data_IF_712175747348
#
_entry.id   IF_712175747348
#
_cell.length_a   1.000
_cell.length_b   1.000
_cell.length_c   1.000
_cell.angle_alpha   90.00
_cell.angle_beta   90.00
_cell.angle_gamma   90.00
#
_symmetry.space_group_name_H-M   'P 1'
#
loop_
_entity.id
_entity.type
_entity.pdbx_description
1 polymer ?
#
# COMPACT_ATOMS: atom_id res chain seq x y z
N UNK A 1 6.19 -52.34 5.43
CA UNK A 1 6.87 -51.02 5.92
C UNK A 1 5.81 -49.89 5.94
N UNK A 2 5.09 -48.92 6.92
CA UNK A 2 4.83 -47.99 6.93
C UNK A 2 5.39 -46.96 7.00
N UNK A 3 5.84 -46.26 5.75
CA UNK A 3 6.59 -44.70 5.97
C UNK A 3 5.99 -44.06 6.98
N UNK A 4 7.06 -43.40 7.67
CA UNK A 4 6.78 -42.60 9.04
C UNK A 4 6.98 -42.09 7.94
N UNK A 5 6.13 -40.55 7.94
CA UNK A 5 6.23 -39.52 7.26
C UNK A 5 6.25 -38.43 8.70
N UNK A 6 7.00 -37.68 8.45
CA UNK A 6 7.45 -36.82 9.49
C UNK A 6 6.59 -35.71 9.61
N UNK A 7 6.48 -34.94 10.50
CA UNK A 7 5.39 -34.16 10.64
C UNK A 7 5.87 -33.07 9.81
N UNK A 8 5.18 -32.29 9.05
CA UNK A 8 6.26 -31.00 8.22
C UNK A 8 5.80 -30.01 9.40
N UNK A 9 7.07 -29.59 9.91
CA UNK A 9 6.58 -28.06 10.58
C UNK A 9 5.94 -26.82 9.70
N UNK A 10 4.94 -26.60 10.65
CA UNK A 10 4.79 -25.64 10.06
C UNK A 10 4.81 -24.41 9.97
N UNK A 11 5.70 -24.27 8.74
CA UNK A 11 6.47 -22.77 8.53
C UNK A 11 5.13 -22.22 8.87
N UNK A 12 5.72 -21.26 9.48
CA UNK A 12 4.82 -20.13 10.35
C UNK A 12 4.51 -19.59 9.25
N UNK A 13 3.47 -18.60 9.07
CA UNK A 13 2.85 -18.27 8.32
C UNK A 13 3.46 -16.00 7.97
N UNK A 14 4.07 -16.11 7.02
CA UNK A 14 4.39 -14.70 6.98
C UNK A 14 3.90 -13.60 7.54
N UNK A 15 3.79 -13.07 8.33
CA UNK A 15 2.97 -11.70 9.17
C UNK A 15 2.71 -10.80 7.42
N UNK A 16 1.35 -10.06 7.83
CA UNK A 16 0.76 -9.06 6.97
C UNK A 16 1.60 -8.03 6.58
N UNK A 17 2.09 -7.56 4.98
CA UNK A 17 2.65 -6.43 4.83
C UNK A 17 1.79 -5.46 4.78
N UNK A 18 0.65 -5.40 4.79
CA UNK A 18 -0.84 -4.64 5.00
C UNK A 18 -2.14 -5.12 5.66
N UNK A 19 -2.47 -4.65 7.16
CA UNK A 19 -2.62 -4.76 7.76
C UNK A 19 -3.95 -3.78 7.74
N UNK A 20 -4.99 -4.06 7.79
CA UNK A 20 -6.57 -2.79 8.02
C UNK A 20 -7.30 -3.60 9.25
N UNK A 21 -7.54 -2.89 9.87
CA UNK A 21 -8.25 -3.18 11.54
C UNK A 21 -9.70 -2.05 11.08
N UNK A 22 -10.73 -2.85 11.58
CA UNK A 22 -12.33 -1.91 11.82
C UNK A 22 -12.02 -0.68 10.66
N UNK A 23 -11.72 -0.67 9.70
CA UNK A 23 -11.77 0.73 9.13
C UNK A 23 -13.24 1.16 9.24
N UNK A 24 -13.01 2.35 8.82
CA UNK A 24 -14.23 3.18 8.83
C UNK A 24 -13.83 4.41 8.02
N UNK A 25 -14.33 4.71 6.80
CA UNK A 25 -14.28 5.92 5.93
C UNK A 25 -15.85 6.31 5.87
N UNK A 26 -15.75 7.88 5.91
CA UNK A 26 -16.76 8.65 5.63
C UNK A 26 -17.01 9.97 5.05
N UNK A 27 -17.75 10.27 4.19
CA UNK A 27 -18.14 11.27 3.88
C UNK A 27 -18.90 12.24 4.54
N UNK A 28 -19.68 12.91 5.33
CA UNK A 28 -20.61 13.74 5.50
C UNK A 28 -21.60 12.36 6.53
N UNK A 29 -22.62 12.08 6.04
CA UNK A 29 -23.18 11.21 6.62
C UNK A 29 -23.51 9.88 5.61
N UNK A 30 -22.47 9.79 4.88
CA UNK A 30 -22.57 8.56 3.44
C UNK A 30 -21.36 7.91 4.38
N UNK A 31 -21.58 6.71 4.54
CA UNK A 31 -20.14 6.01 5.33
C UNK A 31 -20.17 4.94 3.79
N UNK A 32 -18.58 4.56 4.01
CA UNK A 32 -18.35 4.11 2.38
C UNK A 32 -17.56 2.65 2.77
N UNK A 33 -16.67 2.83 3.76
CA UNK A 33 -16.33 1.74 4.71
C UNK A 33 -17.45 1.70 6.38
N UNK A 34 -17.40 0.30 6.88
CA UNK A 34 -17.73 0.19 8.39
C UNK A 34 -17.20 -0.77 9.07
N UNK A 35 -16.09 -1.01 9.39
CA UNK A 35 -15.60 -1.66 10.21
C UNK A 35 -14.75 -2.75 9.54
N UNK A 36 -13.94 -2.40 8.16
CA UNK A 36 -13.73 -3.20 7.05
C UNK A 36 -12.23 -3.48 7.97
N UNK A 37 -11.99 -5.10 7.64
CA UNK A 37 -10.77 -6.03 8.09
C UNK A 37 -9.84 -6.43 6.55
N UNK A 38 -8.59 -6.43 6.28
CA UNK A 38 -8.34 -6.97 5.36
C UNK A 38 -6.48 -7.01 5.73
N UNK A 39 -6.39 -8.48 5.42
CA UNK A 39 -4.84 -8.74 5.52
C UNK A 39 -4.19 -9.00 4.11
N UNK A 40 -2.99 -8.21 3.64
CA UNK A 40 -2.06 -8.92 2.85
C UNK A 40 -1.02 -9.43 2.69
N UNK A 41 -0.69 -10.26 2.53
CA UNK A 41 0.48 -11.00 3.09
C UNK A 41 1.86 -11.13 1.68
N UNK A 42 2.99 -11.55 2.33
CA UNK A 42 4.01 -11.15 1.38
C UNK A 42 3.89 -11.18 -0.15
N UNK A 43 4.12 -11.11 -0.85
CA UNK A 43 3.50 -11.77 -2.73
C UNK A 43 2.24 -11.86 -2.58
N UNK A 44 1.30 -11.61 -2.32
CA UNK A 44 -0.15 -11.75 -2.64
C UNK A 44 -0.39 -10.81 -3.43
N UNK A 45 -1.49 -11.22 -4.32
CA UNK A 45 -1.99 -10.11 -5.46
C UNK A 45 -3.21 -10.25 -4.68
N UNK A 46 -3.74 -9.23 -4.09
CA UNK A 46 -5.07 -8.96 -4.03
C UNK A 46 -5.81 -8.14 -5.09
N UNK A 47 -7.12 -8.73 -5.59
CA UNK A 47 -8.28 -7.67 -6.63
C UNK A 47 -9.24 -7.31 -5.47
N UNK A 48 -9.60 -6.33 -5.83
CA UNK A 48 -10.84 -5.20 -4.68
C UNK A 48 -11.14 -4.82 -5.99
N UNK A 49 -12.81 -5.51 -6.30
CA UNK A 49 -13.59 -5.75 -7.05
C UNK A 49 -15.30 -5.31 -6.48
N UNK A 50 -16.16 -4.52 -7.44
CA UNK A 50 -17.23 -3.86 -6.74
C UNK A 50 -17.98 -2.61 -7.43
N UNK A 51 -19.13 -2.40 -7.54
CA UNK A 51 -19.36 -1.77 -8.52
C UNK A 51 -19.04 -0.01 -8.13
N UNK A 52 -19.23 0.86 -9.62
CA UNK A 52 -18.50 2.38 -9.44
C UNK A 52 -19.30 2.82 -7.82
N UNK A 53 -18.16 3.67 -7.34
CA UNK A 53 -18.32 4.34 -6.01
C UNK A 53 -18.34 3.33 -4.50
N UNK A 54 -18.44 2.03 -4.69
CA UNK A 54 -18.51 1.16 -3.79
C UNK A 54 -17.05 1.47 -2.47
N UNK A 55 -16.26 2.55 -2.60
CA UNK A 55 -14.95 2.86 -1.88
C UNK A 55 -14.12 2.26 -2.62
N UNK A 56 -13.94 1.24 -2.85
CA UNK A 56 -12.32 1.09 -3.83
C UNK A 56 -11.28 2.08 -4.13
N UNK A 57 -11.68 2.75 -4.65
CA UNK A 57 -10.38 4.19 -4.73
C UNK A 57 -9.76 4.78 -3.40
N UNK A 58 -10.82 4.72 -2.42
CA UNK A 58 -11.26 5.04 -0.68
C UNK A 58 -10.52 4.37 -0.36
N UNK A 59 -10.23 2.48 -0.26
CA UNK A 59 -10.02 2.31 0.44
C UNK A 59 -8.60 2.06 -0.37
N UNK A 60 -7.92 1.98 -1.65
CA UNK A 60 -6.63 2.14 -1.53
C UNK A 60 -5.87 3.40 -1.32
N UNK A 61 -6.41 4.41 -1.40
CA UNK A 61 -5.87 5.86 -0.74
C UNK A 61 -6.22 5.75 0.50
N UNK A 62 -6.87 5.04 1.59
CA UNK A 62 -6.52 5.37 2.99
C UNK A 62 -5.05 4.37 3.39
N UNK A 63 -4.99 3.03 2.00
CA UNK A 63 -4.00 2.17 2.48
C UNK A 63 -2.64 3.14 2.53
N UNK A 64 -2.27 3.81 1.16
CA UNK A 64 -0.98 4.62 0.65
C UNK A 64 -1.19 6.23 1.59
N UNK A 65 -2.23 5.94 2.61
CA UNK A 65 -2.08 7.24 3.32
C UNK A 65 -2.48 8.55 2.90
N UNK A 66 -3.40 8.86 1.69
CA UNK A 66 -3.82 9.80 0.94
C UNK A 66 -5.27 10.29 1.29
N UNK A 67 -5.97 9.24 2.33
CA UNK A 67 -7.15 9.80 3.12
C UNK A 67 -6.80 9.12 4.22
N UNK A 68 -7.53 9.69 4.81
CA UNK A 68 -7.56 9.41 6.58
C UNK A 68 -8.39 8.95 6.73
N UNK A 69 -8.66 7.62 7.33
CA UNK A 69 -10.24 6.93 8.26
C UNK A 69 -10.77 8.02 9.07
N UNK A 70 -11.48 7.82 9.64
CA UNK A 70 -12.38 8.30 10.70
C UNK A 70 -12.41 7.75 11.80
N UNK A 71 -12.10 5.96 11.56
CA UNK A 71 -11.90 5.15 12.84
C UNK A 71 -10.97 3.91 11.89
N UNK A 72 -10.31 3.03 13.21
CA UNK A 72 -9.47 1.96 12.63
C UNK A 72 -8.44 2.27 12.89
N UNK A 73 -7.56 1.43 12.21
CA UNK A 73 -6.22 1.05 12.08
C UNK A 73 -5.91 0.44 10.57
N UNK A 74 -4.69 1.15 10.43
CA UNK A 74 -3.64 0.39 9.00
C UNK A 74 -2.45 0.81 9.73
N UNK A 75 -1.89 -0.55 9.14
CA UNK A 75 0.04 -1.17 9.54
C UNK A 75 0.44 -1.40 8.03
N UNK A 76 1.14 -0.56 7.37
CA UNK A 76 2.16 -1.11 5.96
C UNK A 76 3.34 -1.18 6.93
N UNK A 77 4.30 -2.61 6.23
CA UNK A 77 5.97 -3.24 6.51
C UNK A 77 5.77 -3.24 8.28
N UNK A 78 4.96 -3.42 8.43
CA UNK A 78 4.82 -3.39 10.76
C UNK A 78 4.67 -2.20 11.14
N UNK A 79 4.64 -1.06 9.88
CA UNK A 79 4.59 0.01 10.73
C UNK A 79 3.15 1.03 10.53
N UNK A 80 2.41 1.41 11.92
CA UNK A 80 1.41 2.15 12.12
C UNK A 80 1.16 3.79 11.23
N UNK A 81 0.54 3.78 10.30
CA UNK A 81 0.15 4.71 9.44
C UNK A 81 0.00 6.08 9.99
N UNK A 82 -0.78 5.77 11.31
CA UNK A 82 -0.88 6.92 11.75
C UNK A 82 0.05 8.48 12.79
N UNK A 83 0.85 7.03 13.39
CA UNK A 83 1.70 7.03 14.33
C UNK A 83 2.98 7.69 13.70
N UNK A 84 3.31 7.96 12.40
CA UNK A 84 4.53 7.83 11.46
C UNK A 84 4.90 9.81 11.44
N UNK A 85 5.80 10.21 11.88
CA UNK A 85 6.62 11.35 11.63
C UNK A 85 6.93 12.04 10.00
N UNK A 86 7.23 12.71 9.50
CA UNK A 86 7.12 13.46 8.17
C UNK A 86 8.38 12.45 7.45
N UNK A 87 9.38 12.13 8.40
CA UNK A 87 10.34 11.41 7.79
C UNK A 87 10.40 9.73 7.89
N UNK A 88 9.33 9.03 8.72
CA UNK A 88 9.50 7.86 8.60
C UNK A 88 8.26 7.59 7.96
N UNK A 89 7.18 8.74 7.48
CA UNK A 89 6.15 8.33 6.42
C UNK A 89 6.93 8.11 5.09
N UNK A 90 7.66 9.60 4.51
CA UNK A 90 8.70 9.96 3.58
C UNK A 90 9.63 8.40 3.23
N UNK A 91 10.53 7.87 4.44
CA UNK A 91 10.78 6.26 4.18
C UNK A 91 10.48 5.22 3.34
N UNK A 92 8.68 5.09 4.24
CA UNK A 92 7.73 3.80 3.75
C UNK A 92 7.42 4.37 2.50
N UNK A 93 7.10 5.38 2.36
CA UNK A 93 6.90 5.74 0.88
C UNK A 93 7.79 5.38 -0.62
N UNK A 94 9.19 5.11 0.02
CA UNK A 94 9.79 4.30 -0.84
C UNK A 94 9.45 2.94 -1.18
N UNK A 95 9.06 2.11 -0.54
CA UNK A 95 8.59 0.75 -0.53
C UNK A 95 7.16 0.05 -1.42
N UNK A 96 6.55 1.23 -2.10
CA UNK A 96 5.51 0.84 -2.91
C UNK A 96 5.63 1.89 -3.82
N UNK A 97 4.80 1.74 -5.06
CA UNK A 97 4.52 2.35 -6.20
C UNK A 97 2.93 2.31 -6.54
N UNK A 98 2.14 3.68 -6.79
CA UNK A 98 1.26 3.97 -7.02
C UNK A 98 0.83 3.80 -8.58
N UNK A 99 -0.33 3.28 -9.64
CA UNK A 99 -0.24 3.58 -10.83
C UNK A 99 -2.07 3.72 -10.47
N UNK A 100 -2.34 5.16 -11.24
CA UNK A 100 -3.57 5.78 -11.61
C UNK A 100 -4.05 5.36 -12.91
N UNK A 101 -5.68 5.15 -12.77
CA UNK A 101 -6.31 4.79 -14.07
C UNK A 101 -5.77 5.63 -15.41
N UNK A 102 -6.10 7.33 -15.53
CA UNK A 102 -6.04 7.59 -16.28
C UNK A 102 -4.52 7.87 -16.36
N UNK A 103 -2.98 7.10 -15.95
CA UNK A 103 -2.33 7.61 -15.83
C UNK A 103 -1.85 8.96 -14.44
N UNK A 104 -0.13 9.31 -14.37
CA UNK A 104 -0.36 10.92 -13.89
C UNK A 104 1.19 11.04 -14.20
N UNK A 105 1.26 10.96 -15.71
CA UNK A 105 2.39 11.63 -16.22
C UNK A 105 2.26 13.42 -16.17
N UNK A 106 4.01 13.74 -15.77
CA UNK A 106 4.13 15.29 -16.15
C UNK A 106 4.42 15.16 -17.67
N UNK A 107 3.79 16.19 -18.00
CA UNK A 107 2.80 16.32 -19.83
C UNK A 107 4.41 17.57 -20.25
N UNK A 108 4.75 17.64 -19.05
CA UNK A 108 6.42 18.59 -19.53
C UNK A 108 7.53 17.73 -19.95
N UNK A 109 7.25 16.43 -19.24
CA UNK A 109 9.00 15.69 -19.16
C UNK A 109 8.75 14.72 -20.07
N UNK A 110 9.26 13.90 -20.78
CA UNK A 110 9.48 13.00 -21.41
C UNK A 110 9.41 11.38 -20.75
N UNK A 111 9.19 10.32 -21.33
CA UNK A 111 8.95 9.36 -20.71
C UNK A 111 10.14 8.44 -19.51
N UNK A 112 11.35 8.93 -20.09
CA UNK A 112 12.59 8.66 -19.12
C UNK A 112 12.44 9.70 -18.18
N UNK A 113 12.48 10.99 -18.57
CA UNK A 113 11.99 11.75 -17.69
C UNK A 113 11.16 11.35 -16.11
N UNK A 114 10.13 11.45 -16.73
CA UNK A 114 8.99 10.26 -15.69
C UNK A 114 9.55 9.43 -15.20
N UNK A 115 10.09 8.57 -15.63
CA UNK A 115 10.55 6.79 -15.02
C UNK A 115 11.25 7.81 -13.81
N UNK A 116 12.54 8.99 -14.24
CA UNK A 116 13.83 9.05 -13.47
C UNK A 116 12.82 10.18 -11.90
N UNK A 117 11.85 10.87 -11.91
CA UNK A 117 11.13 11.70 -10.84
C UNK A 117 11.29 11.11 -9.67
N UNK A 118 10.80 9.43 -9.33
CA UNK A 118 10.74 9.04 -8.22
C UNK A 118 12.18 8.49 -8.23
N UNK A 119 13.26 8.38 -8.84
CA UNK A 119 14.52 7.76 -8.82
C UNK A 119 15.74 9.12 -8.24
N UNK A 120 14.63 10.10 -8.33
CA UNK A 120 16.21 11.44 -7.43
C UNK A 120 15.26 11.70 -6.52
N UNK A 121 13.87 11.74 -6.33
CA UNK A 121 13.69 12.16 -4.97
C UNK A 121 13.84 11.50 -3.73
N UNK A 122 13.93 9.92 -4.05
CA UNK A 122 14.55 8.99 -3.31
C UNK A 122 15.49 8.72 -3.09
N UNK A 123 16.30 8.59 -3.92
CA UNK A 123 17.84 8.56 -3.96
C UNK A 123 18.70 9.18 -4.32
N UNK A 124 19.99 8.71 -3.75
CA UNK A 124 21.02 10.08 -4.23
C UNK A 124 22.33 9.25 -5.50
N UNK A 125 22.40 10.04 -6.38
CA UNK A 125 23.25 9.80 -7.52
C UNK A 125 24.63 10.15 -7.40
N UNK A 126 25.66 10.04 -7.90
CA UNK A 126 26.67 10.84 -7.78
C UNK A 126 27.13 10.73 -9.02
N UNK A 127 26.66 10.37 -10.17
CA UNK A 127 26.91 10.63 -11.63
C UNK A 127 25.61 10.75 -12.14
N UNK A 128 25.55 11.27 -13.54
CA UNK A 128 23.80 11.61 -14.45
C UNK A 128 23.23 10.36 -14.59
N UNK A 129 22.46 10.73 -13.91
CA UNK A 129 21.60 8.98 -13.72
C UNK A 129 20.58 8.83 -15.51
N UNK A 130 20.92 8.11 -15.87
CA UNK A 130 20.77 8.21 -17.07
C UNK A 130 21.32 9.00 -18.59
N UNK A 131 22.89 9.17 -19.05
CA UNK A 131 23.70 9.90 -19.84
C UNK A 131 23.36 8.68 -21.20
#
# INVERSE_FOLDING_TARGET
>A
MPQHEAPREQAATPAPIIRVRGLVNRFGDQIVHDGLDLDVRPGEILGVVGGSGTGKSVLMRSIIGLQQPIAGEIEVFGKRMDQLDAEQSKDLRRHWGVLFQDGALFGALTVTENVEVPLREFFKFDEPFMA
#
